data_IF_975917029582
#
_entry.id   IF_975917029582
#
_cell.length_a   1.000
_cell.length_b   1.000
_cell.length_c   1.000
_cell.angle_alpha   90.00
_cell.angle_beta   90.00
_cell.angle_gamma   90.00
#
_symmetry.space_group_name_H-M   'P 1'
#
loop_
_entity.id
_entity.type
_entity.pdbx_description
1 polymer ?
#
# COMPACT_ATOMS: atom_id res chain seq x y z
N UNK A 1 -32.27 -10.97 -44.90
CA UNK A 1 -30.59 -10.56 -44.36
C UNK A 1 -30.42 -9.25 -44.20
N UNK A 2 -30.83 -7.96 -44.99
CA UNK A 2 -31.28 -6.66 -45.11
C UNK A 2 -31.31 -6.38 -43.21
N UNK A 3 -32.44 -6.66 -43.00
CA UNK A 3 -32.93 -6.20 -41.68
C UNK A 3 -32.71 -6.44 -40.50
N UNK A 4 -31.47 -7.62 -40.32
CA UNK A 4 -30.86 -7.83 -39.24
C UNK A 4 -29.32 -7.19 -39.15
N UNK A 5 -29.20 -6.78 -40.11
CA UNK A 5 -28.24 -5.70 -40.22
C UNK A 5 -28.26 -4.63 -39.43
N UNK A 6 -29.15 -4.02 -39.69
CA UNK A 6 -29.76 -2.38 -39.49
C UNK A 6 -29.83 -2.91 -37.94
N UNK A 7 -30.47 -3.67 -37.65
CA UNK A 7 -30.79 -4.25 -36.00
C UNK A 7 -29.46 -4.22 -34.78
N UNK A 8 -28.50 -4.75 -35.93
CA UNK A 8 -27.02 -5.26 -34.90
C UNK A 8 -26.29 -3.73 -34.87
N UNK A 9 -26.64 -2.53 -36.12
CA UNK A 9 -25.87 -1.80 -35.86
C UNK A 9 -26.27 -0.53 -34.66
N UNK A 10 -27.66 -0.89 -34.79
CA UNK A 10 -28.31 -0.21 -33.71
C UNK A 10 -27.84 -0.59 -32.51
N UNK A 11 -27.92 -1.46 -31.93
CA UNK A 11 -27.46 -1.96 -30.79
C UNK A 11 -25.91 -1.77 -30.88
N UNK A 12 -25.26 -1.64 -31.59
CA UNK A 12 -23.30 -1.40 -31.39
C UNK A 12 -23.28 -0.06 -30.88
N UNK A 13 -24.08 0.95 -30.97
CA UNK A 13 -23.99 2.80 -31.07
C UNK A 13 -24.55 2.79 -29.66
N UNK A 14 -25.65 2.02 -29.24
CA UNK A 14 -26.05 2.44 -27.70
C UNK A 14 -25.12 2.22 -26.28
N UNK A 15 -23.60 1.97 -26.57
CA UNK A 15 -23.19 1.86 -25.55
C UNK A 15 -21.71 2.68 -25.07
N UNK A 16 -22.37 3.81 -25.36
CA UNK A 16 -21.14 4.65 -25.27
C UNK A 16 -21.53 6.47 -24.70
N UNK A 17 -22.33 5.72 -23.63
CA UNK A 17 -22.59 7.15 -22.57
C UNK A 17 -22.47 6.65 -20.99
N UNK A 18 -21.89 6.77 -20.21
CA UNK A 18 -21.63 7.19 -19.09
C UNK A 18 -20.52 7.18 -18.31
N UNK A 19 -19.64 7.87 -18.87
CA UNK A 19 -18.00 8.06 -17.87
C UNK A 19 -18.20 9.44 -17.68
N UNK A 20 -18.74 10.58 -17.51
CA UNK A 20 -18.12 12.01 -17.12
C UNK A 20 -19.04 12.27 -15.95
N UNK A 21 -18.81 11.02 -14.59
CA UNK A 21 -19.52 12.02 -13.55
C UNK A 21 -18.71 11.94 -12.64
N UNK A 22 -17.18 10.86 -12.59
CA UNK A 22 -16.72 10.76 -11.59
C UNK A 22 -15.22 11.79 -11.41
N UNK A 23 -15.38 12.75 -13.19
CA UNK A 23 -14.12 13.40 -12.95
C UNK A 23 -14.80 14.87 -11.78
N UNK A 24 -16.02 15.01 -12.52
CA UNK A 24 -16.83 16.08 -11.30
C UNK A 24 -16.42 16.08 -10.16
N UNK A 25 -17.12 15.21 -9.50
CA UNK A 25 -17.70 14.60 -8.23
C UNK A 25 -16.17 14.84 -7.89
N UNK A 26 -14.92 14.02 -8.10
CA UNK A 26 -13.60 14.54 -7.84
C UNK A 26 -13.10 15.70 -7.43
N UNK A 27 -13.52 16.62 -8.16
CA UNK A 27 -13.55 18.33 -8.63
C UNK A 27 -13.95 18.67 -7.14
N UNK A 28 -15.53 18.61 -7.13
CA UNK A 28 -15.75 19.19 -6.10
C UNK A 28 -14.97 18.91 -4.40
N UNK A 29 -14.75 17.55 -4.60
CA UNK A 29 -14.29 17.45 -3.60
C UNK A 29 -12.95 18.02 -2.90
N UNK A 30 -11.99 18.25 -4.29
CA UNK A 30 -10.63 18.80 -3.89
C UNK A 30 -11.31 20.36 -4.05
N UNK A 31 -12.23 21.07 -4.67
CA UNK A 31 -12.59 22.31 -4.50
C UNK A 31 -12.56 22.70 -3.09
N UNK A 32 -13.88 21.31 -2.20
CA UNK A 32 -14.16 21.52 -1.10
C UNK A 32 -12.97 21.26 0.16
N UNK A 33 -11.74 20.63 -0.60
CA UNK A 33 -10.76 20.66 0.36
C UNK A 33 -9.92 21.50 0.59
N UNK A 34 -9.67 22.37 -0.69
CA UNK A 34 -8.77 23.54 -0.89
C UNK A 34 -9.60 24.75 0.37
N UNK A 35 -10.84 25.02 0.10
CA UNK A 35 -12.05 25.54 0.55
C UNK A 35 -11.95 25.56 2.45
N UNK A 36 -11.46 24.29 2.87
CA UNK A 36 -11.64 24.18 4.36
C UNK A 36 -9.93 24.30 4.78
N UNK A 37 -9.27 24.06 3.50
CA UNK A 37 -7.41 24.46 4.20
C UNK A 37 -7.27 25.82 4.32
N UNK A 38 -7.99 26.89 3.29
CA UNK A 38 -7.87 28.48 3.27
C UNK A 38 -8.66 28.62 4.41
N UNK A 39 -9.93 28.01 5.20
CA UNK A 39 -10.24 28.54 5.90
C UNK A 39 -9.57 28.33 7.17
N UNK A 40 -8.73 27.43 7.71
CA UNK A 40 -7.81 27.42 8.98
C UNK A 40 -6.56 28.55 8.43
N UNK A 41 -7.05 29.39 9.36
CA UNK A 41 -5.82 30.14 9.73
C UNK A 41 -4.45 29.88 10.01
N UNK A 42 -3.51 31.01 9.17
CA UNK A 42 -2.10 30.19 9.28
C UNK A 42 -1.63 30.31 10.53
N UNK A 43 -2.04 31.64 11.35
CA UNK A 43 -1.89 31.87 12.80
C UNK A 43 -2.03 30.45 13.76
N UNK A 44 -3.23 29.52 13.09
CA UNK A 44 -3.51 28.64 13.92
C UNK A 44 -2.59 27.79 13.79
N UNK A 45 -2.05 27.16 12.31
CA UNK A 45 -0.97 26.41 11.63
C UNK A 45 0.33 26.69 12.63
N UNK A 46 1.01 27.44 12.78
CA UNK A 46 1.81 28.25 13.70
C UNK A 46 1.45 28.06 15.01
N UNK A 47 1.05 28.02 15.78
CA UNK A 47 0.42 27.82 16.95
C UNK A 47 0.17 26.02 17.27
N UNK A 48 -0.09 25.70 16.89
CA UNK A 48 -0.25 24.21 16.38
C UNK A 48 0.84 23.81 16.12
N UNK A 49 2.07 24.37 15.23
CA UNK A 49 3.31 23.76 15.12
C UNK A 49 4.27 24.32 16.46
N UNK A 50 3.75 25.20 16.85
CA UNK A 50 5.01 25.93 18.02
C UNK A 50 4.67 24.77 19.14
N UNK A 51 3.06 23.83 19.87
CA UNK A 51 2.83 23.59 20.48
C UNK A 51 3.26 22.30 20.65
N UNK A 52 3.18 21.61 19.14
CA UNK A 52 3.29 20.19 18.96
C UNK A 52 5.02 20.08 18.65
N UNK A 53 5.72 21.11 18.73
CA UNK A 53 7.26 20.80 19.34
C UNK A 53 7.87 21.36 20.38
N UNK A 54 7.18 22.41 20.97
CA UNK A 54 7.04 22.05 22.42
C UNK A 54 6.87 21.07 23.10
N UNK A 55 5.34 20.45 23.18
CA UNK A 55 5.57 19.73 23.45
C UNK A 55 5.93 17.79 23.50
N UNK A 56 6.69 18.16 22.66
CA UNK A 56 7.52 17.04 21.98
C UNK A 56 9.19 16.87 22.68
N UNK A 57 9.52 18.43 22.78
CA UNK A 57 10.80 18.42 23.45
C UNK A 57 10.40 18.39 24.93
N UNK A 58 9.18 19.30 25.60
CA UNK A 58 9.21 18.43 27.05
C UNK A 58 8.83 17.10 27.66
N UNK A 59 8.65 15.89 26.21
CA UNK A 59 8.41 14.73 26.63
C UNK A 59 9.03 14.00 25.98
N UNK A 60 10.93 14.64 25.71
CA UNK A 60 11.66 14.24 24.68
C UNK A 60 12.20 12.36 25.31
N UNK A 61 12.60 12.78 26.84
CA UNK A 61 13.02 11.77 28.17
C UNK A 61 11.73 10.41 27.69
N UNK A 62 10.49 10.54 28.20
CA UNK A 62 9.16 9.89 27.77
C UNK A 62 8.91 8.82 26.71
N UNK A 63 9.40 9.95 25.51
CA UNK A 63 9.36 9.36 24.04
C UNK A 63 10.74 8.38 23.97
N UNK A 64 11.82 8.88 24.49
CA UNK A 64 13.19 8.16 24.08
C UNK A 64 12.80 6.80 25.08
N UNK A 65 12.03 6.91 26.66
CA UNK A 65 12.05 6.23 27.04
C UNK A 65 11.47 4.89 26.27
N UNK A 66 9.72 5.49 25.76
CA UNK A 66 8.88 4.34 24.56
C UNK A 66 9.76 3.81 23.82
N UNK A 67 10.59 4.57 23.00
CA UNK A 67 11.50 3.87 22.01
C UNK A 67 12.81 2.87 22.31
N UNK A 68 13.20 3.15 23.47
CA UNK A 68 14.44 2.40 24.27
C UNK A 68 13.31 1.11 24.14
N UNK A 69 12.45 1.14 24.98
CA UNK A 69 11.20 -0.21 25.59
C UNK A 69 10.57 -0.74 24.44
N UNK A 70 10.48 -0.33 23.39
CA UNK A 70 10.03 -0.89 22.02
C UNK A 70 11.32 -1.85 20.94
N UNK A 71 12.19 -1.11 21.46
CA UNK A 71 13.33 -1.79 20.67
C UNK A 71 13.92 -2.31 21.95
N UNK A 72 14.04 -2.85 23.19
CA UNK A 72 14.46 -4.04 23.93
C UNK A 72 13.19 -4.90 23.75
N UNK A 73 11.98 -4.53 23.65
CA UNK A 73 11.01 -5.85 23.63
C UNK A 73 11.15 -6.73 22.30
N UNK A 74 11.89 -5.60 20.94
CA UNK A 74 11.79 -6.42 20.25
C UNK A 74 13.63 -7.15 20.38
N UNK A 75 14.30 -6.56 21.29
CA UNK A 75 15.42 -7.40 21.56
C UNK A 75 15.33 -8.13 22.68
N UNK A 76 14.50 -8.75 22.84
CA UNK A 76 14.33 -9.76 24.07
C UNK A 76 15.53 -10.94 23.48
N UNK A 77 16.39 -11.15 24.09
CA UNK A 77 17.48 -12.51 23.75
C UNK A 77 16.75 -13.90 23.17
N UNK A 78 15.51 -13.94 23.17
CA UNK A 78 14.87 -14.60 22.79
C UNK A 78 14.79 -14.19 21.18
N UNK A 79 14.80 -15.37 19.89
CA UNK A 79 15.71 -15.16 18.55
C UNK A 79 13.65 -15.08 18.61
N UNK A 80 13.29 -14.67 17.23
CA UNK A 80 11.72 -14.43 17.43
C UNK A 80 11.48 -15.85 16.76
N UNK A 81 10.79 -16.88 17.76
CA UNK A 81 10.39 -18.13 17.36
C UNK A 81 9.17 -17.43 16.70
N UNK A 82 9.70 -18.11 15.18
CA UNK A 82 8.09 -18.67 14.52
C UNK A 82 6.85 -19.30 15.07
N UNK A 83 5.67 -18.71 14.83
CA UNK A 83 4.77 -19.66 15.42
C UNK A 83 5.72 -21.49 14.21
N UNK A 84 5.90 -22.45 15.60
CA UNK A 84 6.16 -23.95 14.89
C UNK A 84 5.11 -24.24 13.54
N UNK A 85 5.81 -23.83 12.64
CA UNK A 85 4.63 -24.34 11.26
C UNK A 85 3.74 -23.63 10.44
N UNK A 86 4.28 -22.25 10.81
CA UNK A 86 3.44 -21.38 10.27
C UNK A 86 3.91 -21.33 8.70
N UNK A 87 3.26 -20.79 7.82
CA UNK A 87 3.36 -20.57 6.22
C UNK A 87 2.79 -19.63 6.06
N UNK A 88 3.38 -18.80 5.73
CA UNK A 88 3.52 -17.46 4.67
C UNK A 88 2.48 -17.25 3.15
N UNK A 89 1.33 -17.30 2.46
CA UNK A 89 0.80 -17.01 1.72
C UNK A 89 0.76 -15.56 1.09
N UNK A 90 1.96 -15.67 -0.14
CA UNK A 90 1.16 -14.51 -0.63
C UNK A 90 1.24 -14.69 -2.35
N UNK A 91 0.51 -13.61 -2.74
CA UNK A 91 0.05 -13.64 -4.39
C UNK A 91 0.93 -12.74 -4.94
N UNK A 92 1.18 -13.03 -6.36
CA UNK A 92 1.58 -11.70 -7.52
C UNK A 92 0.61 -10.37 -7.76
N UNK A 93 -0.58 -10.55 -7.23
CA UNK A 93 -1.88 -9.81 -7.67
C UNK A 93 -1.69 -8.68 -5.72
N UNK A 94 -0.43 -8.97 -5.50
CA UNK A 94 -0.23 -7.79 -3.98
C UNK A 94 1.18 -6.96 -4.72
N UNK A 95 1.00 -5.66 -4.37
CA UNK A 95 2.18 -4.89 -4.84
C UNK A 95 3.28 -5.30 -4.57
N UNK A 96 4.75 -5.59 -5.36
CA UNK A 96 5.86 -5.40 -5.15
C UNK A 96 6.28 -5.09 -3.90
N UNK A 97 6.21 -3.42 -3.39
CA UNK A 97 6.94 -3.58 -2.22
C UNK A 97 6.01 -3.72 -0.69
N UNK A 98 5.33 -4.70 -1.19
CA UNK A 98 4.16 -5.54 0.28
C UNK A 98 4.42 -6.64 0.06
N UNK A 99 5.14 -7.31 -0.83
CA UNK A 99 5.69 -8.45 -0.81
C UNK A 99 7.00 -9.00 -0.37
N UNK A 100 8.05 -8.10 -0.52
CA UNK A 100 9.25 -7.35 -0.05
C UNK A 100 9.34 -6.97 1.38
N UNK A 101 8.92 -6.43 1.82
CA UNK A 101 8.55 -6.33 2.65
C UNK A 101 7.71 -7.08 4.43
N UNK A 102 6.76 -7.98 3.41
CA UNK A 102 6.39 -9.34 4.42
C UNK A 102 7.43 -10.33 4.03
N UNK A 103 7.90 -10.38 2.98
CA UNK A 103 9.09 -11.70 3.32
C UNK A 103 10.13 -11.21 4.14
N UNK A 104 10.28 -10.34 3.85
CA UNK A 104 11.78 -9.74 4.98
C UNK A 104 10.95 -9.85 6.86
N UNK A 105 10.01 -9.54 6.25
CA UNK A 105 9.63 -9.85 7.88
C UNK A 105 9.37 -11.50 8.25
N UNK A 106 8.97 -12.21 7.20
CA UNK A 106 9.02 -13.43 7.57
C UNK A 106 10.75 -14.20 7.68
N UNK A 107 11.22 -13.55 7.20
CA UNK A 107 12.85 -14.11 7.09
C UNK A 107 13.11 -14.35 8.34
N UNK A 108 12.61 -13.07 9.17
CA UNK A 108 13.16 -12.58 10.09
C UNK A 108 12.72 -13.64 11.76
N UNK A 109 11.41 -14.54 11.50
CA UNK A 109 10.55 -15.01 11.87
C UNK A 109 10.90 -16.75 11.36
N UNK A 110 11.55 -16.76 10.40
CA UNK A 110 12.00 -18.45 9.53
C UNK A 110 10.61 -18.86 9.39
N UNK A 111 9.78 -17.70 8.91
CA UNK A 111 8.65 -18.29 8.08
C UNK A 111 8.45 -18.53 6.85
N UNK A 112 8.50 -20.09 6.65
CA UNK A 112 8.52 -19.84 5.19
C UNK A 112 7.65 -19.19 4.04
N UNK A 113 8.04 -18.40 2.96
CA UNK A 113 7.12 -17.91 1.81
C UNK A 113 6.18 -18.43 1.27
N UNK A 114 5.37 -18.62 0.74
CA UNK A 114 4.30 -19.59 -0.52
C UNK A 114 3.96 -18.57 -1.22
N UNK A 115 4.64 -17.97 -2.80
CA UNK A 115 4.07 -17.69 -3.39
C UNK A 115 2.73 -18.32 -4.36
N UNK A 116 1.33 -17.75 -4.20
CA UNK A 116 0.36 -18.62 -4.85
C UNK A 116 0.38 -17.53 -6.38
N UNK A 117 -0.30 -18.29 -7.59
CA UNK A 117 -0.84 -17.68 -8.38
C UNK A 117 0.13 -17.74 -9.78
N UNK A 118 -0.80 -17.42 -11.07
CA UNK A 118 0.26 -16.72 -11.93
C UNK A 118 0.15 -15.37 -12.31
N UNK A 119 1.39 -14.85 -12.93
CA UNK A 119 1.29 -13.63 -13.33
C UNK A 119 0.53 -13.55 -14.72
N UNK A 120 -0.71 -13.17 -14.62
CA UNK A 120 -1.54 -13.02 -15.90
C UNK A 120 -2.14 -14.32 -16.61
N UNK A 121 -1.90 -15.58 -15.82
CA UNK A 121 -2.45 -16.79 -16.10
C UNK A 121 -1.05 -17.56 -17.04
N UNK A 122 0.38 -16.59 -16.80
CA UNK A 122 1.70 -17.46 -18.01
C UNK A 122 2.31 -17.83 -17.12
N UNK A 123 3.36 -19.16 -17.29
CA UNK A 123 4.30 -19.47 -16.32
C UNK A 123 5.21 -19.12 -16.49
N UNK A 124 5.85 -18.22 -17.87
CA UNK A 124 6.80 -18.20 -18.19
C UNK A 124 7.30 -16.59 -17.47
N UNK A 125 6.29 -15.83 -17.67
CA UNK A 125 6.05 -14.77 -17.06
C UNK A 125 6.28 -14.58 -15.27
N UNK A 126 5.58 -15.79 -14.91
CA UNK A 126 5.68 -16.12 -13.61
C UNK A 126 7.13 -16.01 -12.99
N UNK A 127 7.97 -17.26 -13.79
CA UNK A 127 8.88 -17.29 -13.55
C UNK A 127 9.98 -15.40 -13.79
N UNK A 128 9.72 -14.92 -15.04
CA UNK A 128 10.54 -13.79 -15.29
C UNK A 128 10.37 -12.95 -14.43
N UNK A 129 8.93 -12.76 -13.65
CA UNK A 129 8.61 -11.96 -12.63
C UNK A 129 9.08 -12.22 -11.25
N UNK A 130 9.06 -13.71 -11.05
CA UNK A 130 10.29 -14.09 -9.67
C UNK A 130 11.61 -14.07 -9.36
N UNK A 131 12.07 -14.31 -11.07
CA UNK A 131 13.51 -13.62 -11.15
C UNK A 131 13.86 -12.70 -10.64
N UNK A 132 13.29 -11.45 -11.59
CA UNK A 132 13.65 -9.92 -10.91
C UNK A 132 12.90 -9.31 -9.45
N UNK A 133 12.37 -9.98 -9.12
CA UNK A 133 11.18 -9.61 -7.52
C UNK A 133 12.93 -10.55 -6.57
N UNK A 134 13.39 -11.44 -7.09
CA UNK A 134 14.48 -12.38 -6.45
C UNK A 134 15.78 -11.39 -6.75
N UNK A 135 16.13 -10.76 -7.98
CA UNK A 135 17.30 -9.71 -7.72
C UNK A 135 17.15 -8.34 -7.22
N UNK A 136 15.81 -7.89 -7.15
CA UNK A 136 16.14 -6.89 -6.34
C UNK A 136 15.74 -7.10 -5.11
N UNK A 137 15.58 -7.76 -4.39
CA UNK A 137 15.57 -8.16 -3.45
C UNK A 137 17.25 -8.33 -2.80
N UNK A 138 17.73 -8.86 -3.96
CA UNK A 138 19.44 -8.90 -3.51
C UNK A 138 20.10 -7.83 -3.98
N UNK A 139 19.36 -6.64 -4.35
CA UNK A 139 19.98 -5.72 -4.62
C UNK A 139 19.97 -4.80 -3.48
N UNK A 140 18.42 -4.96 -2.57
CA UNK A 140 18.46 -4.17 -1.33
C UNK A 140 19.19 -4.24 -0.25
N UNK A 141 19.51 -5.27 0.07
CA UNK A 141 20.57 -5.63 0.66
C UNK A 141 22.03 -5.03 0.62
#
# INVERSE_FOLDING_TARGET
MAHYIKIIILFLTGIGGCFANTNDELRHYQEEGAHQVSTISNKTIETLKRTSSRNQSEHQLLIDTLMQRSTDGLQSNQKPQGAEGAILFVSFSMPDSLLFALSDEAARFHIPVVINGLVDGDFKQTIETFKRLNSEAKSSI
#
